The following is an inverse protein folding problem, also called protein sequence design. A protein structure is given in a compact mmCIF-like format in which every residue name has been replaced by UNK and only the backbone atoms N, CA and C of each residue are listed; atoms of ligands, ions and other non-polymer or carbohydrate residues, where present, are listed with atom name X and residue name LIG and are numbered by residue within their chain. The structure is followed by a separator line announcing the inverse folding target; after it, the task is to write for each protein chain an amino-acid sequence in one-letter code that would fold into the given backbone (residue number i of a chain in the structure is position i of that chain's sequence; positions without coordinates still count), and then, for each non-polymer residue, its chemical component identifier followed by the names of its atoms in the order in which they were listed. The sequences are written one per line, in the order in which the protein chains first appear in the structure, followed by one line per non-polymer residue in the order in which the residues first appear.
data_IF_149325643845
#
_entry.id   IF_149325643845
#
_cell.length_a   1.000
_cell.length_b   1.000
_cell.length_c   1.000
_cell.angle_alpha   90.00
_cell.angle_beta   90.00
_cell.angle_gamma   90.00
#
_symmetry.space_group_name_H-M   'P 1'
#
loop_
_entity.id
_entity.type
_entity.pdbx_description
1 polymer ?
#
# COMPACT_ATOMS: atom_id res chain seq x y z
N UNK A 1 -14.12 -12.30 21.72
CA UNK A 1 -12.99 -11.26 21.90
C UNK A 1 -12.10 -11.32 20.16
N UNK A 2 -12.56 -9.94 19.78
CA UNK A 2 -11.70 -9.76 18.35
C UNK A 2 -10.43 -9.38 18.71
N UNK A 3 -9.35 -10.89 18.60
CA UNK A 3 -8.04 -10.66 18.51
C UNK A 3 -7.62 -8.94 18.09
N UNK A 4 -7.12 -8.05 18.72
CA UNK A 4 -6.48 -6.79 17.76
C UNK A 4 -5.12 -6.95 17.08
N UNK A 5 -5.39 -6.71 15.98
CA UNK A 5 -4.77 -6.64 14.73
C UNK A 5 -3.88 -5.86 14.70
N UNK A 6 -2.80 -6.00 15.19
CA UNK A 6 -1.79 -4.65 16.07
C UNK A 6 -0.66 -5.34 14.64
N UNK A 7 0.30 -3.57 14.36
CA UNK A 7 0.90 -3.25 13.74
C UNK A 7 2.56 -4.13 14.26
N UNK A 8 3.28 -4.71 13.06
CA UNK A 8 4.51 -5.65 13.53
C UNK A 8 5.64 -5.13 13.55
N UNK A 9 6.49 -5.10 14.81
CA UNK A 9 7.54 -5.02 14.14
C UNK A 9 8.85 -5.67 13.95
N UNK A 10 10.24 -4.42 13.06
CA UNK A 10 10.95 -5.53 12.86
C UNK A 10 11.86 -6.48 13.61
N UNK A 11 11.71 -7.77 12.40
CA UNK A 11 12.51 -9.04 13.01
C UNK A 11 13.66 -8.70 12.21
N UNK A 12 14.93 -8.86 13.44
CA UNK A 12 16.33 -8.57 12.56
C UNK A 12 16.78 -9.55 11.42
N UNK A 13 16.24 -10.72 11.83
CA UNK A 13 16.89 -12.17 11.15
C UNK A 13 16.43 -12.03 9.91
N UNK A 14 14.87 -11.65 10.02
CA UNK A 14 14.13 -11.34 8.29
C UNK A 14 14.41 -10.26 7.38
N UNK A 15 14.89 -8.94 8.14
CA UNK A 15 15.49 -7.99 7.80
C UNK A 15 16.58 -8.33 6.83
N UNK A 16 18.06 -9.45 7.64
CA UNK A 16 18.94 -9.64 7.01
C UNK A 16 18.68 -10.59 5.94
N UNK A 17 18.04 -11.64 6.12
CA UNK A 17 17.48 -12.47 4.92
C UNK A 17 16.45 -11.74 3.89
N UNK A 18 15.51 -10.32 3.81
CA UNK A 18 15.31 -9.87 3.07
C UNK A 18 15.04 -10.24 1.09
N UNK A 19 14.52 -10.98 0.78
CA UNK A 19 14.57 -10.80 -0.87
C UNK A 19 14.26 -9.57 -1.43
N UNK A 20 15.14 -8.78 -2.13
CA UNK A 20 15.14 -7.65 -3.10
C UNK A 20 15.16 -8.34 -4.62
N UNK A 21 13.75 -8.35 -5.05
CA UNK A 21 13.38 -8.88 -6.37
C UNK A 21 14.11 -7.58 -7.86
N UNK A 22 13.46 -6.42 -7.43
CA UNK A 22 13.78 -5.54 -7.95
C UNK A 22 14.57 -4.55 -7.38
N UNK A 23 15.59 -3.50 -8.16
CA UNK A 23 15.83 -1.84 -7.68
C UNK A 23 14.77 -0.72 -8.10
N UNK A 24 14.28 -0.27 -7.46
CA UNK A 24 13.47 1.11 -7.99
C UNK A 24 14.25 2.15 -8.33
N UNK A 25 13.41 2.92 -8.94
CA UNK A 25 14.07 4.40 -9.56
C UNK A 25 14.79 4.88 -8.85
N UNK A 26 14.24 4.67 -7.19
CA UNK A 26 14.51 5.42 -6.53
C UNK A 26 15.57 5.02 -5.61
N UNK A 27 16.22 4.17 -6.18
CA UNK A 27 17.20 3.06 -5.49
C UNK A 27 17.24 2.20 -4.22
N UNK A 28 16.02 2.25 -3.93
CA UNK A 28 15.23 1.43 -2.76
C UNK A 28 15.10 0.14 -3.83
N UNK A 29 15.43 -1.35 -2.90
CA UNK A 29 15.01 -2.28 -2.89
C UNK A 29 13.50 -2.80 -2.94
N UNK A 30 12.72 -3.74 -3.89
CA UNK A 30 11.26 -4.04 -3.80
C UNK A 30 11.38 -5.78 -3.89
N UNK A 31 10.66 -5.95 -3.13
CA UNK A 31 10.14 -7.21 -3.09
C UNK A 31 8.51 -7.76 -3.59
N UNK A 32 8.38 -8.39 -4.81
CA UNK A 32 7.08 -8.67 -4.93
C UNK A 32 6.61 -10.19 -4.84
N UNK A 33 5.35 -10.19 -4.13
CA UNK A 33 4.83 -11.23 -3.39
C UNK A 33 4.74 -12.77 -4.19
N UNK A 34 4.71 -12.18 -5.75
CA UNK A 34 4.21 -13.36 -6.72
C UNK A 34 4.58 -13.78 -7.26
N UNK A 35 6.65 -12.90 -7.15
CA UNK A 35 7.22 -13.87 -7.68
C UNK A 35 8.37 -14.52 -6.57
N UNK A 36 7.74 -14.31 -5.33
CA UNK A 36 8.28 -15.74 -4.63
C UNK A 36 7.39 -16.59 -4.55
N UNK A 37 8.75 -17.97 -5.06
CA UNK A 37 8.14 -19.12 -5.24
C UNK A 37 7.29 -19.60 -4.15
N UNK A 38 7.52 -19.28 -2.85
CA UNK A 38 6.50 -19.64 -1.43
C UNK A 38 5.05 -18.99 -1.84
N UNK A 39 4.87 -18.15 -2.22
CA UNK A 39 4.13 -17.09 -2.05
C UNK A 39 3.03 -16.87 -3.06
N UNK A 40 3.40 -17.32 -4.76
CA UNK A 40 2.79 -16.74 -5.73
C UNK A 40 1.48 -16.75 -5.99
N UNK A 41 0.82 -17.81 -5.19
CA UNK A 41 -0.78 -17.72 -5.24
C UNK A 41 -1.43 -17.12 -3.69
N UNK A 42 -0.47 -16.25 -3.17
CA UNK A 42 -1.04 -16.14 -1.43
C UNK A 42 -1.31 -14.66 -2.18
N UNK A 43 -3.06 -14.46 -1.61
CA UNK A 43 -3.12 -13.23 -1.56
C UNK A 43 -3.54 -12.73 0.17
N UNK A 44 -3.24 -11.92 0.62
CA UNK A 44 -3.69 -11.40 1.66
C UNK A 44 -4.61 -9.97 2.23
N UNK A 45 -4.90 -9.98 3.31
CA UNK A 45 -5.61 -8.13 3.22
C UNK A 45 -4.36 -7.29 4.44
N UNK A 46 -5.11 -6.30 3.45
CA UNK A 46 -4.01 -5.13 3.84
C UNK A 46 -3.22 -5.04 4.97
N UNK A 47 -3.24 -5.30 6.02
CA UNK A 47 -2.68 -5.31 7.56
C UNK A 47 -1.60 -6.10 7.63
N UNK A 48 -2.22 -7.51 6.86
CA UNK A 48 -0.90 -8.90 7.11
C UNK A 48 -0.10 -8.48 5.94
N UNK A 49 -0.80 -8.20 4.78
CA UNK A 49 0.04 -7.91 3.76
C UNK A 49 1.69 -6.69 4.50
N UNK A 50 0.95 -5.19 4.65
CA UNK A 50 2.15 -4.37 5.32
C UNK A 50 2.77 -5.34 6.47
N UNK A 51 2.40 -6.16 7.42
CA UNK A 51 2.88 -6.67 8.58
C UNK A 51 3.82 -7.92 8.09
N UNK A 52 4.05 -8.38 6.52
CA UNK A 52 5.12 -9.19 6.30
C UNK A 52 6.01 -8.09 5.78
N UNK A 53 5.74 -6.80 5.18
CA UNK A 53 6.88 -5.85 4.76
C UNK A 53 7.94 -5.44 5.96
N UNK A 54 6.68 -5.24 7.38
CA UNK A 54 7.67 -4.85 8.36
C UNK A 54 8.34 -5.69 8.97
N UNK A 55 8.01 -6.52 9.30
CA UNK A 55 8.96 -8.03 9.64
C UNK A 55 10.20 -8.11 9.16
N UNK A 56 10.44 -7.75 7.65
CA UNK A 56 11.29 -7.67 6.77
C UNK A 56 12.20 -6.26 6.63
N UNK A 57 12.02 -5.36 7.41
CA UNK A 57 12.57 -4.03 7.50
C UNK A 57 11.61 -3.40 6.22
N UNK A 58 10.75 -3.80 5.56
CA UNK A 58 10.25 -3.25 4.40
C UNK A 58 9.13 -2.44 4.87
N UNK A 59 8.48 -1.33 4.10
CA UNK A 59 6.90 -1.23 4.19
C UNK A 59 6.24 -1.76 2.85
N UNK A 60 4.79 -2.07 2.47
CA UNK A 60 4.26 -1.82 1.20
C UNK A 60 4.66 -0.22 0.77
N UNK A 61 4.54 -0.59 -0.32
CA UNK A 61 5.35 0.06 -1.80
C UNK A 61 4.56 1.13 -1.56
N UNK A 62 4.56 2.55 -1.47
CA UNK A 62 4.45 3.88 -1.33
C UNK A 62 4.80 4.98 -2.92
N UNK A 63 3.57 4.97 -3.35
CA UNK A 63 4.16 5.77 -4.82
C UNK A 63 4.53 7.23 -4.63
N UNK A 64 5.29 7.95 -4.61
CA UNK A 64 5.71 9.64 -4.00
C UNK A 64 5.79 10.04 -4.80
N UNK A 65 6.43 9.61 -6.19
CA UNK A 65 6.78 9.73 -7.75
C UNK A 65 6.10 9.29 -8.93
N UNK A 66 5.70 10.02 -10.28
CA UNK A 66 4.87 9.62 -10.62
C UNK A 66 5.87 8.55 -12.13
N UNK A 67 7.23 8.83 -11.59
CA UNK A 67 8.30 7.64 -11.84
C UNK A 67 8.12 6.33 -11.42
N UNK A 68 8.08 6.41 -10.14
CA UNK A 68 7.56 5.11 -9.30
C UNK A 68 6.50 4.31 -9.84
N UNK A 69 5.22 5.45 -10.00
CA UNK A 69 4.26 4.44 -9.99
C UNK A 69 4.22 4.25 -11.78
N UNK A 70 4.80 4.87 -12.07
CA UNK A 70 4.63 4.46 -13.69
C UNK A 70 5.39 3.19 -13.83
N UNK A 71 6.99 3.22 -13.26
CA UNK A 71 7.52 1.84 -12.86
C UNK A 71 7.00 0.76 -12.25
N UNK A 72 6.37 0.94 -11.23
CA UNK A 72 5.39 -0.75 -10.44
C UNK A 72 4.26 -0.40 -11.58
N UNK A 73 3.63 -0.34 -12.44
CA UNK A 73 2.68 -0.33 -13.39
C UNK A 73 3.34 -1.22 -14.51
N UNK A 74 4.26 -1.12 -15.02
CA UNK A 74 5.26 -1.77 -15.80
C UNK A 74 4.98 -3.16 -15.59
N UNK A 75 5.80 -3.46 -13.96
CA UNK A 75 6.02 -4.48 -13.55
C UNK A 75 4.55 -5.55 -13.52
N UNK A 76 3.05 -4.93 -13.43
CA UNK A 76 1.79 -5.34 -13.00
C UNK A 76 1.66 -6.11 -14.40
N UNK A 77 1.71 -4.90 -15.75
CA UNK A 77 1.16 -5.44 -16.82
C UNK A 77 2.01 -6.18 -16.92
N UNK A 78 4.00 -6.19 -17.17
CA UNK A 78 4.58 -7.90 -17.38
C UNK A 78 4.42 -9.04 -16.64
N UNK A 79 4.24 -8.61 -15.67
CA UNK A 79 3.61 -10.12 -15.16
C UNK A 79 2.04 -10.56 -14.87
N UNK A 80 1.56 -9.56 -15.51
CA UNK A 80 -0.02 -9.97 -15.54
C UNK A 80 -0.27 -10.23 -14.11
N UNK A 81 -0.40 -9.17 -13.58
CA UNK A 81 -0.86 -9.02 -11.87
C UNK A 81 -2.31 -8.08 -11.88
N UNK A 82 -3.25 -8.82 -11.90
CA UNK A 82 -5.02 -7.85 -11.34
C UNK A 82 -4.26 -6.92 -10.94
N UNK A 83 -4.19 -6.80 -9.64
CA UNK A 83 -4.15 -6.07 -8.40
C UNK A 83 -3.07 -6.23 -7.69
N UNK A 84 -2.67 -4.99 -7.30
CA UNK A 84 -1.77 -5.80 -5.68
C UNK A 84 -2.42 -4.17 -4.77
N UNK A 85 -1.85 -4.49 -3.17
CA UNK A 85 -2.05 -3.47 -1.97
C UNK A 85 -0.55 -2.60 -2.36
N UNK A 86 -1.59 -1.68 -2.13
CA UNK A 86 -0.48 -0.20 -1.92
C UNK A 86 -0.16 -0.03 -0.14
N UNK A 87 0.80 0.91 0.05
CA UNK A 87 0.88 1.51 1.44
C UNK A 87 -0.56 2.57 1.99
N UNK A 88 -1.09 3.05 0.76
CA UNK A 88 -2.03 4.04 0.68
C UNK A 88 -3.31 3.36 1.68
N UNK A 89 -3.46 4.30 2.40
CA UNK A 89 -4.48 4.94 4.02
C UNK A 89 -5.07 6.14 3.74
N UNK A 90 -6.68 5.84 3.69
CA UNK A 90 -7.24 7.01 4.75
C UNK A 90 -7.04 7.28 6.23
N UNK A 91 -7.12 8.59 6.51
CA UNK A 91 -7.10 9.00 8.13
C UNK A 91 -8.56 8.94 8.64
N UNK A 92 -8.75 7.42 8.59
CA UNK A 92 -10.46 7.10 9.42
C UNK A 92 -10.40 6.86 10.89
N UNK A 93 -9.01 7.13 11.26
CA UNK A 93 -9.21 6.29 12.82
C UNK A 93 -9.15 7.76 14.23
N UNK A 94 -8.93 7.04 15.25
CA UNK A 94 -9.00 8.53 16.42
C UNK A 94 -7.51 8.69 16.29
N UNK A 95 -7.86 10.30 15.99
CA UNK A 95 -6.25 11.32 16.06
C UNK A 95 -6.62 11.86 14.53
N UNK A 96 -7.63 11.40 14.06
CA UNK A 96 -7.31 12.15 12.07
C UNK A 96 -8.56 13.64 12.08
N UNK A 97 -8.11 14.34 13.21
CA UNK A 97 -8.81 15.52 13.33
C UNK A 97 -8.45 16.67 13.09
N UNK A 98 -7.33 16.97 12.36
CA UNK A 98 -6.30 17.17 11.81
C UNK A 98 -7.18 18.72 10.58
N UNK A 99 -7.52 19.78 10.45
CA UNK A 99 -8.39 20.72 10.35
C UNK A 99 -7.79 20.51 8.53
N UNK A 100 -6.42 19.76 7.84
CA UNK A 100 -6.19 19.91 6.72
C UNK A 100 -6.14 17.97 5.86
N UNK A 101 -6.68 17.31 7.23
CA UNK A 101 -6.97 16.47 6.32
C UNK A 101 -8.75 16.00 5.85
N UNK A 102 -9.24 17.37 6.30
CA UNK A 102 -10.76 17.34 6.30
C UNK A 102 -11.10 18.20 4.92
N UNK A 103 -12.55 17.32 4.50
CA UNK A 103 -13.15 15.99 4.66
C UNK A 103 -11.86 14.92 3.93
N UNK A 104 -12.07 14.34 5.02
CA UNK A 104 -10.86 13.15 4.70
C UNK A 104 -11.23 12.16 3.47
N UNK A 105 -12.53 12.13 3.14
CA UNK A 105 -12.63 11.69 1.42
C UNK A 105 -11.68 12.28 0.40
N UNK A 106 -11.23 13.92 0.55
CA UNK A 106 -10.48 14.42 -0.32
C UNK A 106 -9.52 14.31 0.19
N UNK A 107 -9.35 14.75 1.69
CA UNK A 107 -7.34 15.21 2.05
C UNK A 107 -6.84 14.23 3.05
N UNK A 108 -7.76 13.03 3.23
CA UNK A 108 -7.28 12.58 4.06
C UNK A 108 -6.43 11.00 3.78
N UNK A 109 -6.01 10.94 2.61
CA UNK A 109 -5.52 10.29 2.08
C UNK A 109 -3.89 10.17 2.35
N UNK A 110 -2.86 9.38 2.42
CA UNK A 110 -1.49 9.34 3.05
C UNK A 110 -0.77 7.85 2.91
N UNK A 111 0.19 7.92 2.69
CA UNK A 111 1.20 6.79 2.30
C UNK A 111 1.56 6.22 4.19
N UNK A 112 1.37 4.70 4.02
CA UNK A 112 1.49 4.61 5.79
C UNK A 112 3.33 4.23 5.50
N UNK A 113 4.01 4.11 4.46
CA UNK A 113 4.71 3.46 4.67
C UNK A 113 6.44 4.80 4.95
N UNK A 114 5.85 6.27 4.20
CA UNK A 114 6.79 7.39 4.36
C UNK A 114 6.24 8.01 5.37
N UNK A 115 4.46 8.68 5.52
CA UNK A 115 4.06 8.72 6.52
C UNK A 115 3.83 10.39 5.46
N UNK A 116 4.12 10.39 4.16
CA UNK A 116 3.64 11.37 2.90
C UNK A 116 2.04 11.61 3.05
N UNK A 117 1.50 13.00 3.39
CA UNK A 117 0.06 13.14 3.03
C UNK A 117 0.16 13.11 1.23
N UNK A 118 -0.89 12.88 0.62
CA UNK A 118 -1.29 12.72 -0.83
C UNK A 118 -1.55 13.64 -0.81
N UNK A 119 -1.64 13.97 -2.12
CA UNK A 119 -2.40 15.68 -2.62
C UNK A 119 -3.98 15.07 -2.62
N UNK A 120 -5.01 16.20 -2.63
CA UNK A 120 -6.20 16.15 -2.53
C UNK A 120 -6.69 15.25 -3.64
N UNK A 121 -7.60 14.10 -3.44
CA UNK A 121 -7.90 13.52 -4.38
C UNK A 121 -8.60 13.37 -5.19
N UNK A 122 -9.07 14.93 -5.73
CA UNK A 122 -9.84 16.03 -6.96
C UNK A 122 -8.92 16.31 -7.55
N UNK A 123 -6.91 16.46 -7.17
CA UNK A 123 -5.85 16.62 -8.21
C UNK A 123 -5.35 15.83 -8.56
N UNK A 124 -6.16 15.62 -9.92
CA UNK A 124 -5.74 14.61 -11.07
C UNK A 124 -4.20 14.52 -11.86
N UNK A 125 -3.72 16.18 -11.79
CA UNK A 125 -2.28 16.37 -12.09
C UNK A 125 -1.11 15.89 -11.21
N UNK A 126 -1.83 15.78 -9.84
CA UNK A 126 -0.73 15.40 -9.04
C UNK A 126 -1.32 13.41 -8.60
N UNK A 127 -1.84 12.30 -8.80
CA UNK A 127 -2.13 11.83 -7.98
C UNK A 127 -2.92 10.83 -9.26
N UNK A 128 -3.32 9.20 -9.39
CA UNK A 128 -3.15 8.47 -10.25
C UNK A 128 -4.16 7.66 -9.88
N UNK A 129 -5.42 8.16 -9.52
CA UNK A 129 -6.67 7.85 -9.10
C UNK A 129 -7.49 7.66 -9.91
N UNK A 130 -8.15 6.73 -10.66
CA UNK A 130 -9.05 6.27 -11.68
C UNK A 130 -9.94 7.38 -11.82
N UNK A 131 -9.94 7.37 -13.49
CA UNK A 131 -11.57 8.43 -13.79
C UNK A 131 -12.71 7.66 -13.58
N UNK A 132 -12.88 6.36 -13.28
CA UNK A 132 -13.86 5.53 -13.70
C UNK A 132 -13.49 4.43 -12.73
N UNK A 133 -14.76 3.81 -12.39
CA UNK A 133 -14.67 1.97 -11.46
C UNK A 133 -15.59 1.22 -11.94
N UNK A 134 -15.96 0.44 -11.16
CA UNK A 134 -17.37 -0.75 -11.07
C UNK A 134 -18.85 0.13 -11.62
N UNK A 135 -18.82 0.98 -11.02
CA UNK A 135 -19.62 1.91 -10.93
C UNK A 135 -19.60 3.15 -11.90
N UNK A 136 -18.96 3.46 -12.63
CA UNK A 136 -18.36 4.14 -13.68
C UNK A 136 -18.40 6.02 -12.84
N UNK A 137 -17.97 5.74 -11.82
CA UNK A 137 -17.83 6.91 -11.14
C UNK A 137 -15.78 6.99 -10.87
N UNK A 138 -15.10 8.38 -10.86
CA UNK A 138 -14.08 8.53 -10.18
C UNK A 138 -13.94 8.00 -9.26
N UNK A 139 -12.61 7.80 -8.83
CA UNK A 139 -12.03 7.05 -7.80
C UNK A 139 -11.11 8.34 -6.63
N UNK A 140 -11.06 8.18 -5.30
CA UNK A 140 -11.86 7.12 -4.40
C UNK A 140 -13.39 7.45 -4.59
N UNK A 141 -14.23 6.12 -4.41
CA UNK A 141 -15.92 6.37 -4.25
C UNK A 141 -16.53 6.01 -3.66
N UNK A 142 -15.39 4.74 -2.35
CA UNK A 142 -16.21 4.55 -1.20
C UNK A 142 -17.09 3.66 -1.75
N UNK A 143 -17.60 2.91 -3.21
CA UNK A 143 -18.71 2.12 -3.28
C UNK A 143 -19.04 0.85 -2.58
N UNK A 144 -18.32 -0.01 -2.18
CA UNK A 144 -18.87 -0.79 -1.01
C UNK A 144 -19.82 -0.71 -0.19
N UNK A 145 -18.74 0.41 0.52
CA UNK A 145 -19.44 1.60 1.89
C UNK A 145 -20.82 1.98 1.71
N UNK A 146 -21.10 2.62 0.44
CA UNK A 146 -22.11 2.78 -0.05
C UNK A 146 -23.17 2.04 -0.34
N UNK A 147 -22.74 1.00 -0.55
CA UNK A 147 -23.69 -0.23 -0.87
C UNK A 147 -24.09 -0.81 0.91
N UNK A 148 -23.78 -0.47 1.89
CA UNK A 148 -23.78 -0.35 3.13
C UNK A 148 -22.72 -2.40 3.60
N UNK A 149 -21.66 -2.46 2.43
CA UNK A 149 -20.27 -2.97 2.82
C UNK A 149 -19.56 -2.21 4.01
N UNK A 150 -18.13 -2.55 4.13
CA UNK A 150 -16.97 -1.84 4.30
C UNK A 150 -16.55 -1.08 3.76
N UNK A 151 -16.34 -0.01 4.30
CA UNK A 151 -15.82 1.21 4.13
C UNK A 151 -14.16 0.94 3.23
N UNK A 152 -13.86 1.56 1.85
CA UNK A 152 -13.01 1.35 1.17
C UNK A 152 -11.82 2.69 1.20
N UNK A 153 -11.33 2.25 2.51
CA UNK A 153 -10.29 2.52 3.64
C UNK A 153 -8.57 2.54 3.02
N UNK A 154 -8.35 1.76 2.22
CA UNK A 154 -7.20 1.06 1.46
C UNK A 154 -7.14 1.53 0.15
N UNK A 155 -5.55 1.90 -0.34
CA UNK A 155 -5.60 2.78 -1.39
C UNK A 155 -4.80 0.68 -2.33
N UNK A 156 -5.71 0.53 -3.35
CA UNK A 156 -4.62 -0.38 -4.16
C UNK A 156 -3.90 -0.05 -5.87
N UNK A 157 -3.60 -0.81 -6.44
CA UNK A 157 -3.39 -0.37 -7.84
C UNK A 157 -4.29 -1.65 -8.39
N UNK A 158 -5.57 -1.78 -9.68
CA UNK A 158 -6.19 -2.56 -10.27
C UNK A 158 -5.42 -1.94 -11.52
N UNK A 159 -5.30 -3.08 -12.21
CA UNK A 159 -4.85 -3.58 -13.64
C UNK A 159 -5.41 -4.45 -14.49
N UNK A 160 -6.56 -3.39 -15.23
CA UNK A 160 -7.80 -3.48 -16.16
C UNK A 160 -8.45 -4.02 -15.74
N UNK A 161 -9.19 -3.98 -14.06
CA UNK A 161 -10.16 -4.98 -13.73
C UNK A 161 -11.28 -4.53 -14.18
N UNK A 162 -11.60 -3.04 -14.24
CA UNK A 162 -13.06 -1.91 -14.91
C UNK A 162 -12.50 -1.67 -16.18
N UNK A 163 -11.26 -2.40 -16.96
CA UNK A 163 -11.51 -1.57 -18.49
C UNK A 163 -10.64 0.08 -18.46
N UNK A 164 -10.67 0.55 -17.64
CA UNK A 164 -9.80 1.68 -17.41
C UNK A 164 -8.30 1.81 -16.58
N UNK A 165 -7.31 1.13 -17.29
CA UNK A 165 -6.07 1.08 -17.39
C UNK A 165 -5.43 0.87 -16.11
N UNK A 166 -4.59 0.73 -15.84
CA UNK A 166 -3.91 1.07 -14.78
C UNK A 166 -3.78 2.01 -13.72
N UNK A 167 -4.56 1.99 -12.38
CA UNK A 167 -4.88 3.21 -11.73
C UNK A 167 -4.93 2.44 -10.36
N UNK A 168 -5.07 3.53 -9.79
CA UNK A 168 -5.38 3.71 -8.26
C UNK A 168 -6.76 3.71 -7.80
N UNK A 169 -7.26 2.72 -6.62
CA UNK A 169 -8.55 2.79 -6.25
C UNK A 169 -8.34 2.72 -4.84
N UNK A 170 -9.86 3.29 -4.31
CA UNK A 170 -9.99 2.62 -3.19
C UNK A 170 -11.01 1.56 -2.86
N UNK A 171 -10.16 1.01 -1.95
CA UNK A 171 -10.76 -0.93 -1.56
C UNK A 171 -10.92 -1.23 -0.17
N UNK A 172 -11.82 -1.94 0.31
CA UNK A 172 -12.11 -2.35 1.62
C UNK A 172 -10.74 -3.30 2.23
N UNK A 173 -10.34 -2.54 3.64
CA UNK A 173 -9.01 -3.07 3.67
C UNK A 173 -8.96 -4.57 3.71
N UNK A 174 -9.68 -5.70 4.04
CA UNK A 174 -9.91 -6.76 3.94
C UNK A 174 -10.33 -7.72 2.88
N UNK A 175 -9.99 -6.98 1.62
CA UNK A 175 -10.09 -7.90 0.35
C UNK A 175 -8.41 -8.15 0.47
N UNK A 176 -8.49 -9.64 -0.32
CA UNK A 176 -7.25 -10.39 -0.59
C UNK A 176 -6.21 -10.03 -1.66
N UNK A 177 -4.96 -9.48 -1.80
CA UNK A 177 -4.44 -9.19 -2.58
C UNK A 177 -3.04 -9.70 -2.66
N UNK A 178 -2.16 -9.66 -4.23
CA UNK A 178 -1.09 -9.91 -3.56
C UNK A 178 -0.17 -8.30 -3.27
N UNK A 179 1.39 -8.41 -2.43
CA UNK A 179 1.42 -7.15 -2.01
C UNK A 179 3.14 -6.75 -2.80
N UNK A 180 2.98 -5.82 -2.73
CA UNK A 180 4.93 -5.20 -2.90
C UNK A 180 5.19 -4.69 -1.77
N UNK A 181 6.18 -4.93 -1.09
CA UNK A 181 7.38 -4.02 0.08
C UNK A 181 8.14 -3.69 -0.54
N UNK A 182 8.67 -2.39 0.01
CA UNK A 182 10.09 -1.37 -0.55
C UNK A 182 10.51 -1.16 0.65
N UNK A 183 12.15 -1.53 0.73
CA UNK A 183 12.63 -0.94 1.97
C UNK A 183 12.69 0.97 2.41
N UNK A 184 12.68 -0.22 3.58
CA UNK A 184 12.36 1.05 4.46
C UNK A 184 13.17 1.57 5.82
N UNK A 185 14.00 2.57 5.30
CA UNK A 185 15.41 3.09 6.35
C UNK A 185 14.83 3.08 7.57
N UNK A 186 13.86 3.53 8.10
CA UNK A 186 13.29 4.24 9.37
C UNK A 186 13.18 2.85 10.10
N UNK A 187 12.78 1.59 8.98
CA UNK A 187 12.82 0.27 9.91
C UNK A 187 13.77 -0.10 10.19
N UNK A 188 15.03 -0.60 8.85
CA UNK A 188 16.13 -0.36 9.19
C UNK A 188 17.00 0.06 9.78
N UNK A 189 16.80 1.27 10.81
CA UNK A 189 17.38 1.30 11.82
C UNK A 189 16.74 1.32 12.89
N UNK A 190 15.47 1.01 12.94
CA UNK A 190 14.93 0.47 14.22
C UNK A 190 15.19 -0.96 14.84
N UNK A 191 15.49 -1.91 13.46
CA UNK A 191 15.47 -2.68 13.72
C UNK A 191 17.17 -3.35 14.73
N UNK A 192 18.27 -2.59 14.02
CA UNK A 192 19.51 -2.69 14.30
C UNK A 192 19.97 -1.39 15.97
N UNK A 193 18.99 -0.91 15.98
CA UNK A 193 18.95 -0.41 17.82
C UNK A 193 18.22 -1.01 18.45
N UNK A 194 17.18 -1.21 18.39
CA UNK A 194 16.74 -2.65 18.91
C UNK A 194 17.11 -3.68 19.80
N UNK A 195 18.45 -4.43 18.77
CA UNK A 195 19.04 -5.36 18.46
C UNK A 195 20.33 -4.72 19.51
N UNK A 196 20.80 -4.09 19.84
CA UNK A 196 21.81 -3.23 20.69
C UNK A 196 21.15 -3.42 21.95
N UNK A 197 20.16 -3.14 22.23
CA UNK A 197 19.33 -2.97 23.45
C UNK A 197 18.94 -3.88 24.47
N UNK A 198 18.83 -4.86 23.19
CA UNK A 198 18.61 -6.34 23.88
C UNK A 198 20.10 -6.98 24.79
N UNK A 199 20.96 -6.75 24.29
CA UNK A 199 22.43 -6.91 25.11
C UNK A 199 23.05 -6.20 25.81
#
# INVERSE_FOLDING_TARGET
MREERLLEIPDQNLCDQRVIHEKGPDGKGYYFSWRDPTLTSTEKDWLIARNYCRKRCMETISLETSVENDWIKEWLVKDNVKYIWTSGRKCDFPGCTRPDLQPAAINGWFWTGSLEKLSPSTNREQNDWSETGEIGKPQPDNKEGEEGGSYENCLAILNQLNNDGVHWHDVACHHLKPWVCEENIQLMRYAKYAEIIEF
#
